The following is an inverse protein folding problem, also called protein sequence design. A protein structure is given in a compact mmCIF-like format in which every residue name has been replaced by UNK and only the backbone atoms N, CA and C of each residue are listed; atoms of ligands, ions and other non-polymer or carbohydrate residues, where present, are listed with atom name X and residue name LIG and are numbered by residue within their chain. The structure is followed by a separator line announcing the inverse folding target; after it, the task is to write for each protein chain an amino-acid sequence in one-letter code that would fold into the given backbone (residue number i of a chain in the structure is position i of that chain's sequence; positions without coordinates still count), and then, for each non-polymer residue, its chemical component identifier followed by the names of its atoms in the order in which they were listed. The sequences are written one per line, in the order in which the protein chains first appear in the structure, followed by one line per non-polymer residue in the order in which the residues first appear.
data_IF_857477202367
#
_entry.id   IF_857477202367
#
_cell.length_a   1.000
_cell.length_b   1.000
_cell.length_c   1.000
_cell.angle_alpha   90.00
_cell.angle_beta   90.00
_cell.angle_gamma   90.00
#
_symmetry.space_group_name_H-M   'P 1'
#
loop_
_entity.id
_entity.type
_entity.pdbx_description
1 polymer ?
#
# COMPACT_ATOMS: atom_id res chain seq x y z
N UNK A 1 -12.91 -12.17 -5.60
CA UNK A 1 -12.53 -12.18 -6.28
C UNK A 1 -10.85 -12.31 -5.50
N UNK A 2 -10.38 -13.37 -5.73
CA UNK A 2 -8.70 -13.18 -5.69
C UNK A 2 -7.48 -12.57 -6.52
N UNK A 3 -6.87 -12.22 -5.46
CA UNK A 3 -5.33 -11.43 -6.61
C UNK A 3 -4.72 -12.34 -7.42
N UNK A 4 -4.48 -12.00 -8.64
CA UNK A 4 -3.58 -12.82 -9.34
C UNK A 4 -2.18 -13.17 -8.54
N UNK A 5 -1.73 -14.18 -9.13
CA UNK A 5 -0.18 -14.48 -8.32
C UNK A 5 1.20 -14.04 -9.19
N UNK A 6 2.23 -13.78 -8.66
CA UNK A 6 3.51 -13.24 -9.85
C UNK A 6 3.68 -14.76 -11.03
N UNK A 7 3.18 -16.22 -10.19
CA UNK A 7 3.10 -17.68 -11.23
C UNK A 7 2.30 -17.44 -12.36
N UNK A 8 1.17 -16.77 -12.25
CA UNK A 8 0.07 -16.95 -12.77
C UNK A 8 -0.78 -15.50 -12.76
N UNK A 9 -0.34 -14.76 -13.56
CA UNK A 9 -0.41 -12.74 -13.74
C UNK A 9 -1.61 -12.39 -14.36
N UNK A 10 -2.28 -13.30 -14.90
CA UNK A 10 -3.48 -13.18 -16.10
C UNK A 10 -4.63 -14.09 -16.01
N UNK A 11 -6.15 -13.40 -15.66
CA UNK A 11 -7.11 -14.28 -16.10
C UNK A 11 -8.07 -13.53 -16.57
N UNK A 12 -9.11 -14.39 -17.43
CA UNK A 12 -10.32 -13.61 -17.47
C UNK A 12 -11.13 -13.43 -16.58
N UNK A 13 -12.06 -12.71 -16.69
CA UNK A 13 -13.25 -11.88 -15.95
C UNK A 13 -14.56 -12.58 -16.66
N UNK A 14 -15.64 -13.37 -16.28
CA UNK A 14 -16.85 -13.18 -17.01
C UNK A 14 -17.84 -12.41 -16.47
N UNK A 15 -18.06 -11.31 -16.86
CA UNK A 15 -19.02 -10.32 -16.48
C UNK A 15 -20.41 -10.65 -15.88
N UNK A 16 -21.01 -11.54 -16.73
CA UNK A 16 -22.00 -11.99 -16.62
C UNK A 16 -22.71 -13.27 -15.42
N UNK A 17 -21.53 -14.18 -15.44
CA UNK A 17 -21.45 -15.44 -14.70
C UNK A 17 -20.73 -14.84 -13.54
N UNK A 18 -20.23 -13.54 -12.83
CA UNK A 18 -19.17 -12.98 -12.29
C UNK A 18 -18.05 -14.11 -11.51
N UNK A 19 -17.82 -14.28 -12.51
CA UNK A 19 -16.75 -15.76 -12.42
C UNK A 19 -15.62 -15.51 -13.34
N UNK A 20 -14.28 -16.45 -12.51
CA UNK A 20 -12.56 -16.07 -13.02
C UNK A 20 -12.94 -17.54 -14.14
N UNK A 21 -12.50 -17.04 -15.51
CA UNK A 21 -12.42 -17.97 -16.41
C UNK A 21 -11.25 -17.76 -17.26
N UNK A 22 -10.67 -19.02 -18.01
CA UNK A 22 -9.47 -18.66 -18.58
C UNK A 22 -9.22 -17.78 -19.43
N UNK A 23 -7.74 -17.45 -19.26
CA UNK A 23 -7.64 -15.89 -20.19
C UNK A 23 -7.90 -15.99 -21.69
N UNK A 24 -8.56 -15.06 -22.07
CA UNK A 24 -8.87 -14.90 -23.92
C UNK A 24 -9.97 -15.83 -23.92
N UNK A 25 -11.05 -15.97 -22.92
CA UNK A 25 -12.13 -16.70 -23.45
C UNK A 25 -12.99 -15.58 -24.02
N UNK A 26 -13.47 -15.44 -25.02
CA UNK A 26 -14.43 -14.60 -26.03
C UNK A 26 -15.76 -13.89 -24.68
N UNK A 27 -15.25 -12.78 -25.31
CA UNK A 27 -16.39 -12.42 -24.30
C UNK A 27 -15.92 -11.76 -21.97
N UNK A 28 -14.78 -12.24 -22.13
CA UNK A 28 -14.53 -11.76 -21.12
C UNK A 28 -13.53 -11.05 -20.82
N UNK A 29 -13.09 -10.18 -19.50
CA UNK A 29 -12.48 -9.32 -19.20
C UNK A 29 -11.13 -9.83 -18.69
N UNK A 30 -9.80 -9.55 -19.56
CA UNK A 30 -8.63 -9.86 -18.95
C UNK A 30 -8.06 -9.05 -17.76
N UNK A 31 -8.09 -9.49 -16.65
CA UNK A 31 -7.83 -8.83 -15.32
C UNK A 31 -5.81 -9.48 -14.92
N UNK A 32 -5.09 -8.42 -14.61
CA UNK A 32 -3.57 -8.29 -14.36
C UNK A 32 -4.45 -7.89 -12.41
N UNK A 33 -4.33 -8.14 -11.70
CA UNK A 33 -3.88 -7.53 -9.89
C UNK A 33 -3.59 -8.47 -9.15
N UNK A 34 -1.74 -8.64 -9.87
CA UNK A 34 -0.67 -8.62 -8.87
C UNK A 34 -0.35 -7.91 -7.82
N UNK A 35 -0.77 -8.15 -6.89
CA UNK A 35 -0.26 -7.38 -6.02
C UNK A 35 0.82 -7.07 -5.10
N UNK A 36 1.88 -7.34 -5.64
CA UNK A 36 3.53 -7.18 -5.20
C UNK A 36 4.32 -6.53 -5.87
N UNK A 37 3.64 -5.89 -6.95
CA UNK A 37 4.95 -5.56 -7.96
C UNK A 37 6.50 -4.83 -7.64
N UNK A 38 6.37 -4.12 -6.37
CA UNK A 38 6.89 -2.96 -5.61
C UNK A 38 8.52 -3.72 -5.50
N UNK A 39 7.89 -5.68 -4.90
CA UNK A 39 8.92 -6.25 -4.23
C UNK A 39 10.19 -7.25 -5.31
N UNK A 40 9.63 -7.17 -7.02
CA UNK A 40 10.41 -7.53 -7.86
C UNK A 40 11.73 -7.23 -8.40
N UNK A 41 11.98 -5.77 -8.26
CA UNK A 41 13.09 -5.39 -7.75
C UNK A 41 13.91 -4.53 -6.64
N UNK A 42 14.71 -5.88 -5.91
CA UNK A 42 14.45 -5.65 -4.78
C UNK A 42 15.50 -4.84 -4.10
N UNK A 43 16.23 -5.50 -5.35
CA UNK A 43 17.91 -4.09 -4.14
C UNK A 43 17.60 -2.69 -5.19
N UNK A 44 17.11 -1.76 -6.07
CA UNK A 44 17.18 -0.76 -6.24
C UNK A 44 16.22 -0.33 -5.40
N UNK A 45 14.53 -1.06 -5.25
CA UNK A 45 13.63 -0.20 -4.48
C UNK A 45 14.57 -0.04 -2.53
N UNK A 46 15.05 -0.45 -2.31
CA UNK A 46 15.76 -1.02 -1.01
C UNK A 46 16.84 0.41 -0.97
N UNK A 47 17.94 0.99 -2.00
CA UNK A 47 18.52 1.57 -2.04
C UNK A 47 18.00 2.39 -2.22
N UNK A 48 17.39 2.78 -3.14
CA UNK A 48 16.17 4.29 -3.46
C UNK A 48 15.55 4.55 -2.27
N UNK A 49 14.65 4.14 -1.46
CA UNK A 49 14.16 4.31 -0.16
C UNK A 49 14.98 4.53 0.68
N UNK A 50 16.00 3.97 1.22
CA UNK A 50 17.35 4.69 2.04
C UNK A 50 17.52 6.07 1.97
N UNK A 51 18.48 6.12 0.03
CA UNK A 51 18.60 7.52 -0.03
C UNK A 51 17.63 8.29 0.43
N UNK A 52 16.28 8.53 -0.35
CA UNK A 52 15.15 9.49 -0.05
C UNK A 52 14.62 9.45 1.45
N UNK A 53 14.94 8.51 2.60
CA UNK A 53 14.53 8.52 3.88
C UNK A 53 15.89 9.54 4.00
N UNK A 54 17.27 9.17 4.18
CA UNK A 54 18.20 10.34 4.45
C UNK A 54 18.62 11.40 3.75
N UNK A 55 17.84 11.67 2.72
CA UNK A 55 17.89 13.42 2.18
C UNK A 55 16.37 14.00 2.42
N UNK A 56 15.97 13.51 2.78
CA UNK A 56 14.24 14.71 2.80
C UNK A 56 13.46 13.69 4.32
N UNK A 57 14.15 12.71 4.92
CA UNK A 57 13.25 12.50 5.96
C UNK A 57 14.25 12.85 7.42
N UNK A 58 15.42 12.77 7.22
CA UNK A 58 16.54 12.79 8.32
C UNK A 58 16.66 14.22 8.67
N UNK A 59 16.77 15.05 7.84
CA UNK A 59 16.65 16.77 7.59
C UNK A 59 15.85 17.15 9.04
N UNK A 60 13.90 16.91 8.69
CA UNK A 60 12.98 16.61 9.11
C UNK A 60 13.37 16.84 10.56
N UNK A 61 13.37 15.73 11.18
CA UNK A 61 13.68 14.87 12.10
C UNK A 61 14.97 16.12 13.05
N UNK A 62 16.18 15.92 12.27
CA UNK A 62 17.29 16.86 13.35
C UNK A 62 16.94 18.28 13.37
N UNK A 63 16.64 18.98 12.58
CA UNK A 63 16.66 20.29 12.19
C UNK A 63 14.63 20.80 12.29
N UNK A 64 13.61 19.59 12.72
CA UNK A 64 12.31 20.31 13.16
C UNK A 64 11.54 20.84 11.85
N UNK A 65 10.30 20.09 11.54
CA UNK A 65 9.24 19.76 10.66
C UNK A 65 8.69 21.19 10.50
N UNK A 66 9.42 22.07 10.07
CA UNK A 66 8.79 23.47 9.92
C UNK A 66 7.73 23.91 9.10
N UNK A 67 7.54 22.41 8.05
CA UNK A 67 6.38 22.28 7.15
C UNK A 67 4.74 21.73 7.99
N UNK A 68 5.35 20.94 8.33
CA UNK A 68 4.62 20.28 9.36
C UNK A 68 4.03 18.25 8.28
N UNK A 69 5.66 18.74 7.58
CA UNK A 69 5.79 16.72 6.99
C UNK A 69 5.74 15.81 8.18
N UNK A 70 6.14 15.59 9.21
CA UNK A 70 6.62 14.35 9.70
C UNK A 70 5.34 14.47 10.62
N UNK A 71 4.53 15.86 10.59
CA UNK A 71 3.16 16.00 11.40
C UNK A 71 1.99 14.76 10.72
N UNK A 72 1.91 15.23 9.68
CA UNK A 72 1.04 14.99 9.01
C UNK A 72 1.07 12.92 8.31
N UNK A 73 3.14 12.57 8.57
CA UNK A 73 3.00 11.52 8.34
C UNK A 73 2.82 10.60 8.91
N UNK A 74 2.98 11.08 10.39
CA UNK A 74 3.00 10.22 11.27
C UNK A 74 1.51 9.61 11.90
N UNK A 75 1.29 8.40 11.83
CA UNK A 75 -0.15 8.14 12.23
C UNK A 75 -0.44 7.97 13.25
N UNK A 76 0.57 7.90 14.08
CA UNK A 76 0.27 7.86 15.96
C UNK A 76 1.08 9.06 16.45
N UNK A 77 0.50 9.49 17.71
CA UNK A 77 1.02 10.90 18.06
C UNK A 77 2.28 9.86 19.47
N UNK A 78 2.94 10.78 19.52
CA UNK A 78 4.24 10.35 20.90
C UNK A 78 3.63 9.35 21.47
N UNK A 79 2.64 9.72 22.22
CA UNK A 79 1.58 8.81 23.28
C UNK A 79 1.40 7.11 22.58
N UNK A 80 1.11 7.15 21.16
CA UNK A 80 0.98 5.73 20.78
C UNK A 80 -0.79 5.61 20.57
N UNK A 81 -1.01 7.22 21.00
CA UNK A 81 -2.59 7.24 20.05
C UNK A 81 -2.72 7.94 18.67
N UNK A 82 -3.86 7.26 17.94
CA UNK A 82 -3.49 8.05 16.82
C UNK A 82 -3.93 9.42 16.49
N UNK A 83 -3.20 9.95 15.54
CA UNK A 83 -3.22 11.01 15.48
C UNK A 83 -4.32 11.35 14.71
N UNK A 84 -5.28 12.79 15.18
CA UNK A 84 -6.57 13.40 14.32
C UNK A 84 -6.80 13.10 12.76
N UNK A 85 -5.97 13.11 12.20
CA UNK A 85 -5.92 12.91 10.59
C UNK A 85 -5.92 11.41 10.79
N UNK A 86 -6.00 10.47 11.23
CA UNK A 86 -6.16 9.18 11.05
C UNK A 86 -6.75 8.54 12.42
N UNK A 87 -7.94 9.44 12.59
CA UNK A 87 -8.84 9.05 13.72
C UNK A 87 -9.44 7.40 13.04
N UNK A 88 -9.82 7.84 11.76
CA UNK A 88 -10.96 6.87 10.61
C UNK A 88 -10.26 5.58 10.89
N UNK A 89 -8.92 5.13 11.11
CA UNK A 89 -8.48 3.90 11.23
C UNK A 89 -8.72 3.32 12.86
N UNK A 90 -9.35 3.64 13.52
CA UNK A 90 -9.76 3.24 14.85
C UNK A 90 -9.91 2.35 14.89
N UNK A 91 -11.03 1.57 14.07
CA UNK A 91 -11.94 0.26 13.73
C UNK A 91 -11.14 -0.55 13.48
N UNK A 92 -10.31 -0.16 11.93
CA UNK A 92 -8.99 -1.14 11.57
C UNK A 92 -7.92 -1.62 12.48
N UNK A 93 -7.54 -0.58 13.27
CA UNK A 93 -6.69 -1.13 14.71
C UNK A 93 -7.32 -1.92 15.75
N UNK A 94 -8.52 -1.87 15.93
CA UNK A 94 -9.20 -2.22 16.63
C UNK A 94 -8.93 -1.73 18.16
N UNK A 95 -9.31 -0.59 17.87
CA UNK A 95 -9.50 0.74 18.90
C UNK A 95 -10.36 0.65 19.48
N UNK A 96 -12.03 0.64 18.72
CA UNK A 96 -12.85 0.90 18.99
C UNK A 96 -13.63 -0.86 19.36
N UNK A 97 -13.23 -1.59 20.44
CA UNK A 97 -13.73 -2.77 20.90
C UNK A 97 -13.12 -3.11 22.27
N UNK A 98 -13.58 -2.63 23.43
CA UNK A 98 -13.63 -3.13 24.49
C UNK A 98 -15.20 -2.79 25.06
#
# INVERSE_FOLDING_TARGET
MEPSTIADPMYGYDPVGECRVPFGTEGSIGVMAVDNLPCELPRDASADFGATLLEQVIPLVVEGDAQGILERASETTLKGELSPNFAYLSDYAGLTGQ
#
